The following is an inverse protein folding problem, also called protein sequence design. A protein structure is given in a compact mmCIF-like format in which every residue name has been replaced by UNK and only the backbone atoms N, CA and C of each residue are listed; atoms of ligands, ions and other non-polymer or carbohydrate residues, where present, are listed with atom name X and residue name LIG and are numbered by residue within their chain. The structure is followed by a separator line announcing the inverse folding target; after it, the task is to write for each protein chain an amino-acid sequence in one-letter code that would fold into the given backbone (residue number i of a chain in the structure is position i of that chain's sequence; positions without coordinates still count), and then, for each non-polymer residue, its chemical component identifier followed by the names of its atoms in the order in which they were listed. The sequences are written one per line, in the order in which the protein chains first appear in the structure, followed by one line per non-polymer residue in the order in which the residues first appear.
data_IF_528724665921
#
_entry.id   IF_528724665921
#
_cell.length_a   1.000
_cell.length_b   1.000
_cell.length_c   1.000
_cell.angle_alpha   90.00
_cell.angle_beta   90.00
_cell.angle_gamma   90.00
#
_symmetry.space_group_name_H-M   'P 1'
#
loop_
_entity.id
_entity.type
_entity.pdbx_description
1 polymer ?
#
# COMPACT_ATOMS: atom_id res chain seq x y z
N UNK A 1 8.48 13.70 7.62
CA UNK A 1 9.23 13.33 6.87
C UNK A 1 9.64 11.65 6.18
N UNK A 2 8.34 11.21 5.76
CA UNK A 2 8.11 10.11 5.45
C UNK A 2 7.32 9.52 4.41
N UNK A 3 6.54 10.86 3.99
CA UNK A 3 5.54 11.34 2.92
C UNK A 3 6.19 10.95 1.56
N UNK A 4 6.26 10.15 0.66
CA UNK A 4 7.10 10.40 -0.29
C UNK A 4 6.01 10.64 -1.47
N UNK A 5 6.17 11.41 -2.14
CA UNK A 5 5.07 11.79 -3.96
C UNK A 5 5.48 10.15 -3.95
N UNK A 6 4.08 9.58 -4.59
CA UNK A 6 4.03 8.37 -5.75
C UNK A 6 4.45 8.46 -6.41
N UNK A 7 4.74 10.01 -7.11
CA UNK A 7 4.98 10.28 -8.52
C UNK A 7 3.39 10.08 -9.16
N UNK A 8 3.47 10.21 -10.63
CA UNK A 8 2.47 10.55 -12.17
C UNK A 8 2.62 8.75 -12.31
N UNK A 9 1.84 7.73 -11.98
CA UNK A 9 1.82 6.56 -12.17
C UNK A 9 0.68 6.06 -12.53
N UNK A 10 0.34 5.62 -13.78
CA UNK A 10 -1.04 5.02 -13.95
C UNK A 10 -1.22 3.46 -14.27
N UNK A 11 -2.45 2.62 -13.79
CA UNK A 11 -2.22 1.39 -14.02
C UNK A 11 -2.00 1.27 -15.71
N UNK A 12 -2.39 2.43 -16.30
CA UNK A 12 -2.23 2.04 -17.92
C UNK A 12 -0.25 1.84 -18.51
N UNK A 13 0.46 2.32 -17.24
CA UNK A 13 2.04 2.22 -17.18
C UNK A 13 1.95 0.61 -17.15
N UNK A 14 1.53 -0.39 -16.20
CA UNK A 14 1.63 -1.75 -16.06
C UNK A 14 1.31 -2.27 -17.11
N UNK A 15 2.34 -2.80 -18.08
CA UNK A 15 2.06 -4.11 -18.51
C UNK A 15 1.80 -5.36 -18.17
N UNK A 16 0.74 -6.41 -18.41
CA UNK A 16 0.52 -7.71 -18.41
C UNK A 16 0.36 -7.87 -17.29
N UNK A 17 0.03 -7.09 -16.09
CA UNK A 17 -0.50 -7.37 -14.70
C UNK A 17 -2.01 -6.88 -14.72
N UNK A 18 -2.63 -7.15 -15.30
CA UNK A 18 -4.17 -6.85 -15.00
C UNK A 18 -5.24 -7.43 -14.17
N UNK A 19 -4.84 -9.29 -13.96
CA UNK A 19 -5.47 -9.47 -12.79
C UNK A 19 -5.09 -9.50 -11.70
N UNK A 20 -3.56 -9.10 -11.53
CA UNK A 20 -3.05 -8.50 -10.19
C UNK A 20 -3.49 -6.84 -9.79
N UNK A 21 -3.55 -6.02 -10.38
CA UNK A 21 -4.42 -4.57 -10.65
C UNK A 21 -5.84 -5.08 -10.20
N UNK A 22 -6.29 -5.64 -10.25
CA UNK A 22 -7.89 -5.55 -10.40
C UNK A 22 -8.01 -6.26 -8.94
N UNK A 23 -7.39 -7.53 -8.66
CA UNK A 23 -7.35 -7.88 -7.07
C UNK A 23 -7.10 -6.79 -6.31
N UNK A 24 -5.84 -6.18 -6.75
CA UNK A 24 -5.37 -5.17 -5.59
C UNK A 24 -6.35 -3.79 -5.37
N UNK A 25 -7.33 -3.45 -6.46
CA UNK A 25 -8.02 -2.26 -6.69
C UNK A 25 -9.55 -2.65 -5.69
N UNK A 26 -9.73 -4.21 -5.79
CA UNK A 26 -10.82 -4.93 -4.90
C UNK A 26 -10.75 -4.71 -3.70
N UNK A 27 -9.50 -5.29 -3.18
CA UNK A 27 -8.98 -5.23 -1.53
C UNK A 27 -8.93 -3.81 -1.48
N UNK A 28 -8.35 -2.80 -2.38
CA UNK A 28 -7.82 -1.32 -1.70
C UNK A 28 -9.22 -0.67 -1.66
N UNK A 29 -9.49 0.10 -3.24
CA UNK A 29 -10.40 0.51 -3.95
C UNK A 29 -11.49 0.49 -3.24
N UNK A 30 -12.16 -0.89 -3.42
CA UNK A 30 -13.74 -1.15 -3.51
C UNK A 30 -14.19 -1.13 -1.92
N UNK A 31 -13.11 -1.17 -0.46
CA UNK A 31 -13.93 -1.04 0.57
C UNK A 31 -13.57 0.57 0.92
N UNK A 32 -12.89 1.36 0.20
CA UNK A 32 -12.63 2.45 0.52
C UNK A 32 -13.78 3.61 -0.38
N UNK A 33 -13.95 3.09 -1.17
CA UNK A 33 -15.02 4.24 -2.21
C UNK A 33 -16.35 3.44 -1.90
N UNK A 34 -17.02 1.98 -1.27
CA UNK A 34 -18.04 1.24 -1.11
C UNK A 34 -18.14 0.54 0.67
N UNK A 35 -17.77 1.48 1.38
CA UNK A 35 -17.88 0.74 2.84
C UNK A 35 -18.99 -0.25 3.05
N UNK A 36 -20.61 0.75 3.06
CA UNK A 36 -21.83 -0.06 3.09
C UNK A 36 -22.13 -1.27 2.66
N UNK A 37 -21.43 -1.76 0.71
CA UNK A 37 -21.47 -3.05 0.41
C UNK A 37 -20.82 -4.13 1.81
N UNK A 38 -20.09 -3.97 2.37
CA UNK A 38 -19.18 -4.44 3.22
C UNK A 38 -19.74 -4.65 4.63
N UNK A 39 -20.34 -3.49 5.03
CA UNK A 39 -21.42 -3.33 6.18
C UNK A 39 -22.57 -4.36 5.83
N UNK A 40 -23.35 -3.78 4.34
CA UNK A 40 -24.61 -5.47 4.23
C UNK A 40 -24.58 -6.55 4.24
N UNK A 41 -23.10 -6.86 3.90
CA UNK A 41 -23.02 -8.22 3.26
C UNK A 41 -22.10 -9.26 4.65
N UNK A 42 -22.10 -8.12 5.88
CA UNK A 42 -21.28 -8.29 7.28
C UNK A 42 -20.10 -8.77 7.12
N UNK A 43 -19.74 -8.78 5.75
CA UNK A 43 -17.51 -9.45 6.09
C UNK A 43 -16.85 -8.17 6.29
N UNK A 44 -15.41 -8.23 7.09
CA UNK A 44 -14.35 -7.24 7.23
C UNK A 44 -13.58 -7.01 6.08
N UNK A 45 -13.50 -5.41 6.02
CA UNK A 45 -12.83 -5.50 4.65
C UNK A 45 -11.38 -5.57 5.03
N UNK A 46 -10.23 -6.18 3.95
CA UNK A 46 -9.31 -6.44 4.15
C UNK A 46 -8.34 -5.60 4.33
N UNK A 47 -7.28 -5.60 5.87
CA UNK A 47 -7.07 -4.47 6.03
C UNK A 47 -5.50 -4.28 5.35
N UNK A 48 -4.79 -5.41 4.70
CA UNK A 48 -3.61 -5.03 4.01
C UNK A 48 -3.27 -5.95 3.14
N UNK A 49 -2.40 -5.97 1.89
CA UNK A 49 -2.30 -6.82 1.44
C UNK A 49 -0.35 -6.92 0.88
N UNK A 50 0.10 -8.40 0.77
CA UNK A 50 1.45 -8.81 0.51
C UNK A 50 1.92 -9.05 -0.88
N UNK A 51 2.37 -8.37 -1.19
CA UNK A 51 3.28 -8.54 -2.86
C UNK A 51 4.31 -9.49 -2.63
N UNK A 52 4.42 -10.19 -3.56
CA UNK A 52 5.42 -11.12 -3.09
C UNK A 52 5.90 -11.49 -4.82
N UNK A 53 6.93 -12.65 -4.71
CA UNK A 53 7.89 -12.71 -6.29
C UNK A 53 9.05 -12.20 -6.50
N UNK A 54 9.53 -12.73 -7.94
CA UNK A 54 10.88 -12.54 -7.99
C UNK A 54 11.20 -11.04 -7.96
N UNK A 55 12.50 -10.26 -7.86
CA UNK A 55 12.62 -8.96 -8.05
C UNK A 55 12.49 -8.26 -9.93
N UNK A 56 12.02 -7.12 -9.67
CA UNK A 56 11.90 -6.57 -10.71
C UNK A 56 10.37 -6.68 -12.05
N UNK A 57 9.42 -7.65 -10.79
CA UNK A 57 8.43 -7.67 -11.89
C UNK A 57 7.24 -6.83 -11.44
N UNK A 58 7.99 -5.62 -10.68
CA UNK A 58 7.31 -4.41 -10.40
C UNK A 58 5.82 -4.05 -9.09
N UNK A 59 6.56 -4.48 -8.41
CA UNK A 59 5.55 -4.78 -6.97
C UNK A 59 5.56 -3.29 -6.19
N UNK A 60 7.01 -2.67 -6.37
CA UNK A 60 7.12 -0.95 -5.88
C UNK A 60 6.32 -0.32 -6.86
N UNK A 61 5.98 -0.46 -8.17
CA UNK A 61 5.59 0.37 -9.01
C UNK A 61 3.82 0.21 -8.81
N UNK A 62 3.49 -0.58 -8.74
CA UNK A 62 2.23 -1.51 -8.46
C UNK A 62 1.78 -0.44 -7.62
N UNK A 63 2.49 -0.58 -6.41
CA UNK A 63 1.76 -0.26 -4.54
C UNK A 63 2.00 1.68 -4.95
N UNK A 64 3.11 2.18 -5.75
CA UNK A 64 2.79 3.29 -6.27
C UNK A 64 1.70 4.00 -6.69
N UNK A 65 1.22 3.01 -8.00
CA UNK A 65 0.06 3.93 -9.10
C UNK A 65 -1.00 3.51 -8.43
N UNK A 66 -1.21 2.86 -7.54
CA UNK A 66 -2.41 2.33 -6.52
C UNK A 66 -2.82 3.71 -5.71
N UNK A 67 -1.12 4.29 -4.78
CA UNK A 67 -1.28 5.56 -4.52
C UNK A 67 -1.67 6.73 -4.95
N UNK A 68 -1.48 6.36 -6.29
CA UNK A 68 -1.64 8.10 -7.26
C UNK A 68 -2.88 7.79 -7.52
N UNK A 69 -3.63 6.90 -7.47
CA UNK A 69 -5.27 6.95 -8.09
C UNK A 69 -6.25 6.85 -7.04
N UNK A 70 -5.72 6.61 -5.65
CA UNK A 70 -6.46 6.61 -4.45
C UNK A 70 -6.54 8.13 -4.14
N UNK A 71 -5.62 9.11 -4.51
CA UNK A 71 -4.99 10.13 -3.92
C UNK A 71 -4.68 10.30 -2.16
N UNK A 72 -4.53 8.64 -2.17
CA UNK A 72 -3.97 8.59 -0.92
C UNK A 72 -2.35 8.84 -0.18
N UNK A 73 -2.12 9.24 0.96
CA UNK A 73 -1.01 9.42 1.49
C UNK A 73 0.05 8.31 1.12
N UNK A 74 1.13 8.45 0.54
CA UNK A 74 2.18 7.28 0.38
C UNK A 74 2.96 7.35 1.52
N UNK A 75 3.29 6.62 2.43
CA UNK A 75 4.32 6.08 3.37
C UNK A 75 5.14 5.32 3.08
N UNK A 76 6.64 5.43 2.30
CA UNK A 76 7.51 4.27 2.22
C UNK A 76 8.51 4.20 3.36
N UNK A 77 8.35 3.05 3.84
CA UNK A 77 9.18 2.45 4.60
C UNK A 77 10.37 1.27 4.47
N UNK A 78 11.00 1.60 4.56
CA UNK A 78 12.64 0.67 4.58
C UNK A 78 12.74 -0.07 5.78
N UNK A 79 12.53 -1.71 6.32
CA UNK A 79 12.63 -2.11 7.21
C UNK A 79 14.36 -1.64 7.65
N UNK A 80 15.12 -1.60 7.21
CA UNK A 80 16.71 -1.61 7.41
C UNK A 80 16.72 -0.03 8.07
N UNK A 81 15.73 1.10 7.47
CA UNK A 81 16.08 2.49 8.76
C UNK A 81 15.58 2.65 9.37
N UNK A 82 14.34 1.78 9.69
CA UNK A 82 13.82 1.19 11.12
C UNK A 82 14.64 0.94 12.44
N UNK A 83 15.78 0.21 11.89
CA UNK A 83 16.87 -0.64 13.14
C UNK A 83 18.14 0.43 13.35
N UNK A 84 17.29 0.22 15.12
CA UNK A 84 18.28 1.55 15.58
C UNK A 84 19.19 0.23 16.42
N UNK A 85 20.31 0.81 16.78
CA UNK A 85 21.32 0.56 17.72
C UNK A 85 20.49 0.58 19.18
N UNK A 86 20.03 1.39 19.44
CA UNK A 86 19.54 1.57 20.70
C UNK A 86 18.21 1.40 20.83
N UNK A 87 17.95 0.46 22.33
CA UNK A 87 16.94 -0.37 22.49
C UNK A 87 15.34 0.58 22.56
N UNK A 88 14.56 0.03 21.95
CA UNK A 88 13.21 0.58 22.00
C UNK A 88 12.97 1.68 20.99
N UNK A 89 14.31 1.94 20.82
CA UNK A 89 14.22 3.26 19.58
C UNK A 89 13.42 3.40 18.17
N UNK A 90 13.59 1.87 17.52
CA UNK A 90 12.65 1.38 16.41
C UNK A 90 11.42 1.36 16.59
N UNK A 91 10.98 0.80 18.14
CA UNK A 91 9.39 0.85 18.32
C UNK A 91 9.06 2.11 18.82
N UNK A 92 10.09 3.22 19.25
CA UNK A 92 9.17 4.68 19.03
C UNK A 92 8.93 4.95 17.61
N UNK A 93 9.94 5.06 17.05
CA UNK A 93 9.71 5.64 15.69
C UNK A 93 8.37 4.70 14.95
N UNK A 94 8.24 3.22 14.90
CA UNK A 94 7.09 2.76 14.54
C UNK A 94 5.56 3.41 14.61
N UNK A 95 5.79 3.65 15.86
CA UNK A 95 4.78 4.00 16.93
C UNK A 95 4.41 5.60 16.51
N UNK A 96 5.11 6.57 15.89
CA UNK A 96 5.08 8.13 16.18
C UNK A 96 4.69 7.95 14.18
N UNK A 97 4.96 7.13 13.35
CA UNK A 97 4.44 6.74 12.42
C UNK A 97 3.19 6.25 11.69
N UNK A 98 2.75 5.62 12.78
CA UNK A 98 1.09 5.29 12.63
C UNK A 98 -0.04 5.96 13.78
N UNK A 99 1.06 7.16 14.07
CA UNK A 99 0.35 8.04 14.96
C UNK A 99 -0.97 8.92 14.32
#
# INVERSE_FOLDING_TARGET
MLQEDPGKVDYSSIGGLSEQIRELRESIELPLMNPELFIRVGIKPPKGVLLYGPPGTGKTLLARAIACNIDANFLKVVSSAIVDKYIGESARIIREMFK
#
